data_IF_613575691961
#
_entry.id   IF_613575691961
#
_cell.length_a   1.000
_cell.length_b   1.000
_cell.length_c   1.000
_cell.angle_alpha   90.00
_cell.angle_beta   90.00
_cell.angle_gamma   90.00
#
_symmetry.space_group_name_H-M   'P 1'
#
loop_
_entity.id
_entity.type
_entity.pdbx_description
1 polymer ?
#
# COMPACT_ATOMS: atom_id res chain seq x y z
N UNK A 1 35.47 -15.02 9.38
CA UNK A 1 34.88 -13.73 8.57
C UNK A 1 33.79 -14.21 7.07
N UNK A 2 33.91 -15.64 7.11
CA UNK A 2 32.90 -16.02 6.08
C UNK A 2 31.32 -16.05 6.35
N UNK A 3 31.21 -16.23 8.18
CA UNK A 3 29.87 -15.37 8.62
C UNK A 3 28.84 -14.19 8.19
N UNK A 4 29.86 -13.35 8.18
CA UNK A 4 29.61 -11.81 8.31
C UNK A 4 29.24 -11.68 7.01
N UNK A 5 30.15 -12.27 6.22
CA UNK A 5 30.00 -11.75 4.69
C UNK A 5 28.84 -12.33 3.97
N UNK A 6 28.53 -13.59 4.58
CA UNK A 6 27.33 -14.47 4.05
C UNK A 6 25.80 -13.65 4.46
N UNK A 7 25.86 -13.10 5.94
CA UNK A 7 24.91 -12.28 6.46
C UNK A 7 24.69 -10.99 5.69
N UNK A 8 25.41 -10.49 5.33
CA UNK A 8 25.22 -9.23 4.40
C UNK A 8 24.65 -9.14 2.90
N UNK A 9 25.23 -10.02 2.50
CA UNK A 9 24.61 -10.59 1.08
C UNK A 9 23.31 -10.74 1.30
N UNK A 10 22.63 -11.86 2.00
CA UNK A 10 21.14 -12.38 2.54
C UNK A 10 20.60 -11.30 2.59
N UNK A 11 20.96 -10.34 3.74
CA UNK A 11 19.84 -8.51 3.55
C UNK A 11 19.74 -7.70 2.93
N UNK A 12 20.85 -7.71 2.04
CA UNK A 12 20.97 -6.93 1.10
C UNK A 12 19.80 -7.76 -0.26
N UNK A 13 19.91 -9.76 -0.35
CA UNK A 13 18.52 -9.99 -1.00
C UNK A 13 17.11 -9.85 -0.40
N UNK A 14 17.15 -9.97 0.49
CA UNK A 14 15.87 -9.34 0.96
C UNK A 14 15.17 -7.78 0.79
N UNK A 15 16.50 -7.21 0.75
CA UNK A 15 15.62 -5.88 0.74
C UNK A 15 15.54 -5.62 -0.88
N UNK A 16 15.80 -6.35 -1.68
CA UNK A 16 15.63 -7.15 -3.51
C UNK A 16 13.89 -7.35 -3.37
N UNK A 17 14.32 -8.71 -2.39
CA UNK A 17 12.74 -8.85 -2.46
C UNK A 17 11.79 -8.09 -2.27
N UNK A 18 11.90 -7.58 -0.92
CA UNK A 18 10.95 -6.40 -0.62
C UNK A 18 10.64 -5.36 -1.49
N UNK A 19 11.90 -4.84 -2.42
CA UNK A 19 11.62 -3.96 -3.51
C UNK A 19 10.49 -4.54 -4.71
N UNK A 20 11.22 -5.46 -5.05
CA UNK A 20 10.05 -6.24 -6.10
C UNK A 20 8.64 -6.78 -5.56
N UNK A 21 8.50 -7.39 -4.10
CA UNK A 21 7.10 -6.93 -3.54
C UNK A 21 5.89 -6.30 -3.96
N UNK A 22 6.93 -4.90 -3.57
CA UNK A 22 6.33 -3.43 -3.61
C UNK A 22 5.79 -2.81 -5.35
N UNK A 23 6.82 -3.50 -5.99
CA UNK A 23 7.43 -3.19 -7.43
C UNK A 23 6.11 -3.93 -8.64
N UNK A 24 5.90 -4.88 -7.76
CA UNK A 24 4.91 -5.76 -8.20
C UNK A 24 3.65 -5.12 -7.93
N UNK A 25 3.04 -4.75 -6.39
CA UNK A 25 1.49 -3.98 -5.91
C UNK A 25 1.81 -2.46 -7.10
N UNK A 26 2.80 -1.61 -7.04
CA UNK A 26 2.52 -0.41 -7.75
C UNK A 26 2.19 -0.14 -9.24
N UNK A 27 3.26 -1.46 -9.59
CA UNK A 27 2.99 -0.93 -11.20
C UNK A 27 1.68 -1.40 -11.88
N UNK A 28 0.54 -2.29 -10.46
CA UNK A 28 -0.65 -2.51 -11.47
C UNK A 28 -1.54 -1.22 -11.07
N UNK A 29 -0.87 -0.14 -10.81
CA UNK A 29 -1.96 1.03 -10.26
C UNK A 29 -2.50 2.06 -11.29
N UNK A 30 -1.24 2.24 -12.36
CA UNK A 30 -1.40 3.15 -13.33
C UNK A 30 -2.21 2.23 -14.61
N UNK A 31 -2.37 1.27 -14.82
CA UNK A 31 -2.96 0.10 -16.15
C UNK A 31 -3.99 -0.46 -15.59
N UNK A 32 -4.90 -0.63 -14.51
CA UNK A 32 -5.72 -2.14 -13.88
C UNK A 32 -7.34 -1.57 -14.75
N UNK A 33 -7.40 -0.29 -13.90
CA UNK A 33 -8.55 0.25 -14.76
C UNK A 33 -9.22 0.14 -16.12
N UNK A 34 -8.06 0.96 -17.07
CA UNK A 34 -8.32 1.24 -18.39
C UNK A 34 -8.00 -0.57 -18.89
N UNK A 35 -7.60 -1.54 -18.58
CA UNK A 35 -6.91 -2.75 -18.89
C UNK A 35 -8.63 -3.26 -18.37
N UNK A 36 -9.40 -3.37 -17.25
CA UNK A 36 -10.38 -3.85 -17.40
C UNK A 36 -11.81 -3.40 -18.34
N UNK A 37 -11.75 -2.61 -18.35
CA UNK A 37 -12.51 -1.50 -19.39
C UNK A 37 -12.05 -2.11 -20.93
N UNK A 38 -11.29 -2.24 -21.20
CA UNK A 38 -10.74 -2.64 -22.33
C UNK A 38 -11.29 -4.27 -22.84
N UNK A 39 -11.51 -4.58 -21.36
CA UNK A 39 -12.11 -6.17 -21.60
C UNK A 39 -13.76 -6.10 -21.69
N UNK A 40 -14.43 -5.00 -21.29
CA UNK A 40 -15.66 -4.70 -21.81
C UNK A 40 -16.40 -5.01 -19.88
N UNK A 41 -15.73 -4.42 -18.96
CA UNK A 41 -15.92 -4.51 -17.33
C UNK A 41 -16.90 -3.07 -17.12
N UNK A 42 -17.79 -3.30 -16.72
CA UNK A 42 -18.90 -2.26 -15.88
C UNK A 42 -18.26 -1.60 -14.86
N UNK A 43 -18.45 -0.35 -14.68
CA UNK A 43 -17.87 0.48 -13.83
C UNK A 43 -17.45 -0.11 -12.40
N UNK A 44 -18.98 -0.76 -11.82
CA UNK A 44 -18.48 -1.78 -10.91
C UNK A 44 -17.32 -2.66 -10.83
N UNK A 45 -17.57 -3.38 -12.04
CA UNK A 45 -16.56 -4.42 -12.37
C UNK A 45 -14.82 -4.17 -11.95
N UNK A 46 -14.88 -2.67 -12.86
CA UNK A 46 -13.58 -2.23 -12.79
C UNK A 46 -13.34 -1.72 -11.73
N UNK A 47 -13.86 -1.29 -10.91
CA UNK A 47 -13.73 -0.35 -9.63
C UNK A 47 -13.16 -1.94 -8.43
N UNK A 48 -13.73 -3.05 -8.97
CA UNK A 48 -13.86 -4.08 -8.38
C UNK A 48 -12.55 -4.85 -8.78
N UNK A 49 -12.44 -4.92 -9.67
CA UNK A 49 -10.84 -5.66 -10.18
C UNK A 49 -9.54 -4.33 -9.70
N UNK A 50 -9.40 -3.02 -9.47
CA UNK A 50 -8.59 -2.79 -8.76
C UNK A 50 -8.45 -2.93 -7.45
N UNK A 51 -9.70 -3.66 -6.75
CA UNK A 51 -9.73 -3.08 -5.22
C UNK A 51 -9.74 -4.35 -4.80
N UNK A 52 -9.53 -5.72 -5.69
CA UNK A 52 -10.01 -7.16 -5.66
C UNK A 52 -8.72 -7.69 -5.02
N UNK A 53 -7.18 -7.15 -5.66
CA UNK A 53 -5.74 -7.72 -5.31
C UNK A 53 -5.77 -7.47 -3.64
N UNK A 54 -6.52 -5.79 -3.17
CA UNK A 54 -5.89 -5.41 -1.49
C UNK A 54 -6.92 -6.40 -0.91
N UNK A 55 -8.05 -6.50 -1.33
CA UNK A 55 -8.92 -7.31 -0.75
C UNK A 55 -8.12 -9.05 -0.05
N UNK A 56 -8.06 -9.84 -1.22
CA UNK A 56 -7.31 -11.16 -1.24
C UNK A 56 -5.60 -11.12 -0.84
N UNK A 57 -5.07 -9.98 -0.85
CA UNK A 57 -3.57 -10.17 -0.15
C UNK A 57 -4.01 -9.69 1.14
N UNK A 58 -4.83 -8.94 2.01
CA UNK A 58 -4.86 -9.28 3.34
C UNK A 58 -4.85 -10.58 3.94
N UNK A 59 -6.05 -11.28 3.06
CA UNK A 59 -6.14 -13.03 3.15
C UNK A 59 -4.90 -13.56 3.06
N UNK A 60 -4.11 -13.10 2.71
CA UNK A 60 -2.73 -13.85 1.89
C UNK A 60 -1.83 -13.67 3.40
N UNK A 61 -1.64 -12.06 3.40
CA UNK A 61 -0.92 -11.52 4.67
C UNK A 61 -1.33 -12.36 6.00
N UNK A 62 -2.39 -12.34 6.11
CA UNK A 62 -2.83 -13.30 7.41
C UNK A 62 -2.62 -14.73 7.58
N UNK A 63 -2.81 -15.60 6.61
CA UNK A 63 -2.37 -16.59 6.06
C UNK A 63 -0.97 -16.70 6.13
N UNK A 64 -0.34 -16.11 5.56
CA UNK A 64 1.12 -15.80 5.73
C UNK A 64 1.92 -15.82 7.14
N UNK A 65 1.46 -15.06 7.72
CA UNK A 65 1.47 -14.90 9.43
C UNK A 65 1.28 -16.15 10.25
N UNK A 66 0.39 -16.90 10.05
CA UNK A 66 0.47 -17.85 10.61
C UNK A 66 1.46 -19.36 10.15
N UNK A 67 1.38 -19.50 9.01
CA UNK A 67 2.35 -20.28 8.45
C UNK A 67 3.57 -19.95 8.85
N UNK A 68 4.26 -18.62 8.51
CA UNK A 68 5.41 -18.38 8.97
C UNK A 68 5.79 -18.53 10.22
N UNK A 69 4.80 -18.12 11.71
CA UNK A 69 4.96 -19.15 12.57
C UNK A 69 5.48 -20.04 12.79
N UNK A 70 4.37 -20.77 11.75
CA UNK A 70 4.80 -22.71 12.05
C UNK A 70 5.89 -22.85 11.31
N UNK A 71 5.88 -22.61 10.18
CA UNK A 71 6.90 -23.42 9.09
C UNK A 71 8.28 -22.70 8.85
N UNK A 72 8.39 -21.65 9.23
CA UNK A 72 9.41 -20.37 9.11
C UNK A 72 9.24 -19.73 8.20
N UNK A 73 10.10 -18.46 8.11
CA UNK A 73 9.89 -17.69 6.71
C UNK A 73 10.22 -18.06 5.58
N UNK A 74 11.12 -19.06 5.52
CA UNK A 74 11.79 -19.04 4.33
C UNK A 74 10.87 -20.39 3.22
N UNK A 75 10.19 -20.98 3.42
CA UNK A 75 9.02 -21.85 2.93
C UNK A 75 8.59 -21.30 2.16
N UNK A 76 7.59 -20.40 3.23
CA UNK A 76 6.59 -19.55 3.05
C UNK A 76 7.08 -18.17 1.77
N UNK A 77 8.37 -17.37 2.24
CA UNK A 77 8.81 -16.41 0.83
C UNK A 77 8.95 -17.35 -0.36
N UNK A 78 9.62 -18.63 -0.64
CA UNK A 78 9.75 -19.21 -1.75
C UNK A 78 8.62 -19.85 -2.53
N UNK A 79 7.47 -20.16 -1.67
CA UNK A 79 6.36 -19.89 -2.08
C UNK A 79 5.42 -19.04 -2.52
N UNK A 80 5.27 -17.84 -1.56
CA UNK A 80 4.83 -16.61 -2.11
C UNK A 80 5.55 -15.98 -3.51
N UNK A 81 6.73 -16.27 -3.76
CA UNK A 81 7.06 -15.45 -4.58
C UNK A 81 7.19 -16.62 -5.91
N UNK A 82 7.06 -17.49 -6.17
CA UNK A 82 7.00 -18.59 -7.06
C UNK A 82 5.26 -18.63 -7.55
N UNK A 83 4.76 -18.72 -6.70
CA UNK A 83 3.18 -18.83 -6.94
C UNK A 83 3.10 -17.33 -7.70
N UNK A 84 3.55 -16.13 -6.75
CA UNK A 84 3.04 -14.91 -7.47
C UNK A 84 3.47 -14.74 -9.23
N UNK A 85 4.87 -14.95 -8.86
CA UNK A 85 5.41 -14.93 -10.44
C UNK A 85 4.45 -16.08 -11.69
N UNK A 86 3.97 -17.30 -10.92
CA UNK A 86 2.65 -17.99 -11.99
C UNK A 86 1.88 -17.59 -12.08
N UNK A 87 1.12 -16.85 -11.23
CA UNK A 87 0.00 -15.84 -10.78
C UNK A 87 -0.14 -14.71 -12.09
N UNK A 88 0.83 -14.19 -11.98
CA UNK A 88 0.72 -13.13 -13.20
C UNK A 88 0.77 -13.38 -14.47
N UNK A 89 1.44 -14.51 -14.72
CA UNK A 89 1.23 -15.38 -16.10
C UNK A 89 -0.08 -15.48 -16.68
N UNK A 90 -0.83 -15.78 -15.44
CA UNK A 90 -2.31 -16.76 -15.97
C UNK A 90 -2.82 -14.72 -16.32
N UNK A 91 -2.48 -13.41 -16.66
CA UNK A 91 -3.23 -12.63 -17.41
C UNK A 91 -3.40 -12.82 -18.47
N UNK A 92 -2.31 -13.58 -19.23
CA UNK A 92 -2.28 -13.66 -20.78
C UNK A 92 -3.69 -14.95 -21.02
N UNK A 93 -4.24 -15.38 -20.34
CA UNK A 93 -5.22 -15.99 -20.38
C UNK A 93 -6.78 -14.91 -20.07
N UNK A 94 -6.52 -13.96 -19.76
CA UNK A 94 -7.65 -13.16 -19.51
C UNK A 94 -8.47 -12.56 -20.87
N UNK A 95 -9.51 -12.73 -20.99
CA UNK A 95 -10.21 -12.24 -22.11
C UNK A 95 -11.59 -12.06 -21.86
N UNK A 96 -12.29 -11.80 -20.73
CA UNK A 96 -13.33 -11.84 -19.91
C UNK A 96 -13.09 -10.85 -18.53
N UNK A 97 -14.04 -9.78 -18.10
CA UNK A 97 -14.09 -9.37 -16.67
C UNK A 97 -13.73 -10.12 -15.42
N UNK A 98 -14.55 -10.67 -15.32
CA UNK A 98 -14.55 -12.22 -14.38
C UNK A 98 -13.62 -12.99 -14.11
N UNK A 99 -12.68 -13.35 -15.78
CA UNK A 99 -11.57 -14.17 -15.62
C UNK A 99 -10.46 -13.18 -14.66
N UNK A 100 -10.52 -11.52 -15.05
CA UNK A 100 -9.64 -10.48 -14.57
C UNK A 100 -9.92 -10.69 -13.19
N UNK A 101 -10.83 -10.90 -12.86
CA UNK A 101 -11.26 -11.04 -11.48
C UNK A 101 -10.91 -12.08 -10.60
N UNK A 102 -11.34 -13.11 -10.92
CA UNK A 102 -10.67 -14.26 -10.66
C UNK A 102 -8.98 -14.18 -10.55
N UNK A 103 -7.86 -13.82 -12.06
CA UNK A 103 -6.70 -13.81 -11.66
C UNK A 103 -6.24 -12.94 -10.83
N UNK A 104 -6.97 -11.33 -10.38
CA UNK A 104 -6.59 -10.78 -9.41
C UNK A 104 -7.07 -11.22 -7.98
N UNK A 105 -7.49 -12.17 -7.47
CA UNK A 105 -7.93 -12.55 -6.65
C UNK A 105 -6.76 -13.60 -5.98
N UNK A 106 -6.61 -14.90 -7.11
CA UNK A 106 -5.82 -15.73 -6.82
C UNK A 106 -4.30 -14.52 -6.83
N UNK A 107 -3.91 -13.74 -7.22
CA UNK A 107 -2.49 -12.80 -7.67
C UNK A 107 -2.68 -12.23 -5.83
N UNK A 108 -3.48 -11.73 -5.83
CA UNK A 108 -3.15 -10.66 -4.43
C UNK A 108 -2.96 -11.85 -3.40
N UNK A 109 -3.82 -13.03 -3.41
CA UNK A 109 -4.13 -13.83 -2.23
C UNK A 109 -2.39 -14.45 -2.23
N UNK A 110 -1.92 -15.00 -3.17
CA UNK A 110 -0.61 -15.84 -3.02
C UNK A 110 0.97 -14.52 -2.92
N UNK A 111 0.47 -13.49 -3.36
CA UNK A 111 1.08 -12.28 -3.14
C UNK A 111 1.37 -11.54 -1.86
N UNK A 112 0.53 -11.77 -1.04
CA UNK A 112 0.24 -11.75 0.46
C UNK A 112 1.32 -12.61 1.16
N UNK A 113 1.34 -13.72 0.91
CA UNK A 113 2.89 -14.78 1.54
C UNK A 113 4.11 -14.00 1.49
N UNK A 114 4.34 -12.84 0.78
CA UNK A 114 5.91 -12.27 0.46
C UNK A 114 6.25 -11.49 1.69
N UNK A 115 5.25 -10.41 1.85
CA UNK A 115 5.78 -9.44 2.47
C UNK A 115 5.87 -9.92 4.12
N UNK A 116 4.91 -10.84 4.92
CA UNK A 116 5.11 -11.16 6.10
C UNK A 116 6.33 -11.84 6.47
N UNK A 117 6.67 -13.21 5.66
CA UNK A 117 8.01 -13.96 5.54
C UNK A 117 9.10 -13.26 5.59
N UNK A 118 9.09 -11.73 4.18
CA UNK A 118 10.45 -11.61 3.86
C UNK A 118 10.76 -10.31 5.55
N UNK A 119 9.76 -9.91 6.10
CA UNK A 119 10.13 -9.12 7.05
C UNK A 119 10.38 -9.67 8.30
N UNK A 120 9.53 -10.98 8.60
CA UNK A 120 10.00 -12.29 9.95
C UNK A 120 11.82 -12.38 9.39
N UNK A 121 12.12 -13.10 8.02
CA UNK A 121 13.30 -13.04 7.54
C UNK A 121 14.47 -12.05 7.88
N UNK A 122 14.14 -10.97 7.50
CA UNK A 122 14.77 -9.37 7.81
C UNK A 122 14.60 -9.52 9.67
N UNK A 123 13.98 -9.67 10.09
CA UNK A 123 14.21 -9.51 11.22
C UNK A 123 14.88 -10.44 11.98
N UNK A 124 14.49 -11.91 11.71
CA UNK A 124 15.71 -12.33 12.54
C UNK A 124 17.18 -12.74 12.08
N UNK A 125 17.33 -12.39 11.27
CA UNK A 125 19.06 -11.92 10.39
C UNK A 125 19.47 -10.54 10.91
N UNK A 126 18.75 -9.96 11.69
CA UNK A 126 18.84 -8.44 12.02
C UNK A 126 19.11 -8.20 13.13
N UNK A 127 20.35 -8.03 14.27
CA UNK A 127 20.47 -7.42 15.66
C UNK A 127 19.30 -6.61 16.59
N UNK A 128 18.95 -6.56 17.59
CA UNK A 128 18.02 -6.09 18.12
C UNK A 128 17.98 -4.52 18.28
N UNK A 129 19.31 -3.88 18.05
CA UNK A 129 20.15 -2.91 17.90
C UNK A 129 20.06 -1.84 16.67
N UNK A 130 20.00 -3.12 15.71
CA UNK A 130 19.73 -2.19 14.58
C UNK A 130 18.39 -2.73 13.43
N UNK A 131 17.86 -2.82 14.16
CA UNK A 131 16.34 -3.13 13.66
C UNK A 131 15.87 -1.56 13.06
N UNK A 132 15.98 -0.43 13.63
CA UNK A 132 15.45 0.35 12.86
C UNK A 132 15.75 0.39 12.10
N UNK A 133 17.19 0.88 12.02
CA UNK A 133 18.12 0.92 10.60
C UNK A 133 17.56 0.06 9.70
N UNK A 134 17.20 -1.37 9.41
CA UNK A 134 17.03 -2.21 8.94
C UNK A 134 14.94 -2.08 8.26
N UNK A 135 14.38 -1.52 9.12
CA UNK A 135 13.40 -0.88 9.61
C UNK A 135 13.22 0.17 8.10
N UNK A 136 13.70 1.21 8.19
CA UNK A 136 14.27 2.44 7.43
C UNK A 136 15.14 2.00 5.90
N UNK A 137 16.01 1.29 5.81
CA UNK A 137 16.56 0.86 4.64
C UNK A 137 15.10 -0.09 3.54
N UNK A 138 14.46 -0.60 4.26
CA UNK A 138 12.80 -1.67 3.73
C UNK A 138 12.14 -0.54 3.57
N UNK A 139 11.69 0.59 3.99
CA UNK A 139 11.04 1.72 3.76
C UNK A 139 11.39 2.53 2.76
N UNK A 140 13.18 2.67 2.13
CA UNK A 140 13.13 3.05 0.83
C UNK A 140 13.81 2.52 -0.20
N UNK A 141 13.39 1.28 -0.19
CA UNK A 141 13.30 0.19 -0.99
C UNK A 141 11.28 0.21 -1.51
N UNK A 142 10.76 0.37 -0.34
CA UNK A 142 9.29 0.63 -0.79
C UNK A 142 9.21 1.83 -1.44
N UNK A 143 9.77 2.60 -1.09
CA UNK A 143 9.71 4.04 -1.49
C UNK A 143 9.99 4.40 -3.24
N UNK A 144 11.33 3.10 -3.35
CA UNK A 144 11.86 3.48 -4.64
C UNK A 144 11.03 2.54 -5.79
N UNK A 145 10.35 2.00 -5.20
CA UNK A 145 9.25 0.79 -6.27
C UNK A 145 7.54 1.51 -6.25
N UNK A 146 7.72 2.76 -5.01
CA UNK A 146 6.68 3.34 -5.02
C UNK A 146 6.69 4.46 -6.35
N UNK A 147 7.76 4.96 -6.68
CA UNK A 147 8.53 5.70 -7.94
C UNK A 147 8.62 5.05 -9.36
N UNK A 148 9.08 4.30 -9.73
CA UNK A 148 9.80 3.08 -10.61
C UNK A 148 8.54 2.20 -10.90
N UNK A 149 8.14 1.87 -10.16
CA UNK A 149 6.83 0.84 -10.59
C UNK A 149 5.50 1.41 -11.86
N UNK A 150 4.77 2.53 -11.28
CA UNK A 150 3.93 3.16 -11.84
C UNK A 150 4.69 3.47 -13.03
N UNK A 151 5.87 4.64 -13.22
CA UNK A 151 6.37 5.13 -14.54
C UNK A 151 6.86 3.41 -15.30
N UNK A 152 7.27 2.48 -14.94
CA UNK A 152 7.49 1.25 -15.69
C UNK A 152 6.52 0.91 -15.97
N UNK A 153 5.34 0.68 -15.64
CA UNK A 153 4.09 -0.25 -16.03
C UNK A 153 3.33 0.77 -17.23
N UNK A 154 3.42 2.10 -16.66
CA UNK A 154 2.67 3.09 -17.65
C UNK A 154 2.90 3.25 -19.22
N UNK A 155 4.49 3.69 -19.03
CA UNK A 155 5.63 3.59 -20.11
C UNK A 155 5.32 2.22 -21.14
N UNK A 156 5.48 0.96 -20.39
CA UNK A 156 5.79 -0.45 -21.17
C UNK A 156 4.30 -0.98 -21.34
N UNK A 157 3.38 -0.50 -20.93
CA UNK A 157 2.15 -0.81 -21.43
C UNK A 157 1.10 -0.09 -22.58
N UNK A 158 2.20 1.64 -22.41
CA UNK A 158 1.87 2.10 -24.00
C UNK A 158 2.22 1.96 -25.06
N UNK A 159 2.96 1.15 -24.95
CA UNK A 159 4.16 0.88 -25.95
C UNK A 159 3.76 -1.32 -26.39
N UNK A 160 3.05 -1.81 -25.69
CA UNK A 160 3.10 -3.19 -25.67
C UNK A 160 1.73 -3.65 -25.49
N UNK A 161 1.63 -4.24 -24.22
CA UNK A 161 0.39 -4.81 -23.52
C UNK A 161 0.35 -4.87 -21.78
N UNK A 162 -0.83 -4.58 -21.30
CA UNK A 162 -0.79 -4.83 -19.72
C UNK A 162 -0.32 -6.39 -19.42
N UNK A 163 -0.68 -7.57 -20.24
CA UNK A 163 -0.23 -9.37 -19.74
C UNK A 163 1.46 -8.90 -20.14
N UNK A 164 1.75 -7.90 -20.99
CA UNK A 164 3.57 -8.22 -21.05
C UNK A 164 4.42 -7.41 -20.02
N UNK A 165 3.23 -6.65 -19.51
CA UNK A 165 4.21 -5.77 -18.24
C UNK A 165 4.01 -7.04 -16.78
N UNK A 166 2.81 -7.46 -17.00
CA UNK A 166 3.00 -8.64 -16.06
C UNK A 166 4.16 -10.13 -16.19
N UNK A 167 4.14 -10.55 -17.30
CA UNK A 167 5.17 -11.27 -17.80
C UNK A 167 6.97 -10.53 -17.10
N UNK A 168 6.77 -9.48 -17.27
CA UNK A 168 8.47 -9.11 -17.71
C UNK A 168 8.47 -8.87 -15.68
N UNK A 169 7.27 -8.48 -15.10
CA UNK A 169 7.42 -8.95 -13.19
C UNK A 169 7.04 -10.01 -13.17
N UNK A 170 6.77 -11.25 -13.55
CA UNK A 170 6.72 -12.78 -13.41
C UNK A 170 7.84 -12.92 -13.08
N UNK A 171 8.66 -12.69 -14.12
CA UNK A 171 10.22 -13.40 -14.26
C UNK A 171 11.02 -12.99 -13.40
N UNK A 172 11.16 -11.56 -12.96
CA UNK A 172 11.91 -11.09 -12.05
C UNK A 172 11.12 -12.01 -10.55
N UNK A 173 9.97 -12.03 -10.35
CA UNK A 173 9.68 -12.65 -9.05
C UNK A 173 9.57 -14.36 -9.16
N UNK A 174 9.58 -15.14 -10.29
CA UNK A 174 10.04 -15.83 -10.51
C UNK A 174 11.52 -16.22 -10.09
N UNK A 175 12.76 -15.88 -10.49
CA UNK A 175 13.69 -15.85 -10.23
C UNK A 175 14.44 -15.36 -9.15
N UNK A 176 13.48 -14.15 -8.50
CA UNK A 176 13.85 -14.46 -7.06
C UNK A 176 13.46 -15.54 -6.16
N UNK A 177 12.60 -16.39 -6.76
CA UNK A 177 12.04 -17.09 -5.94
C UNK A 177 13.07 -18.79 -6.15
N UNK A 178 13.20 -18.74 -7.26
CA UNK A 178 14.66 -19.57 -7.70
C UNK A 178 15.95 -19.39 -6.87
N UNK A 179 16.29 -18.07 -6.81
CA UNK A 179 17.20 -17.77 -6.31
C UNK A 179 17.19 -17.37 -4.61
N UNK A 180 16.40 -17.36 -4.28
CA UNK A 180 15.67 -17.53 -2.98
C UNK A 180 16.07 -18.83 -2.01
N UNK A 181 15.70 -19.78 -3.61
CA UNK A 181 15.83 -20.78 -2.73
C UNK A 181 17.57 -21.69 -2.58
N UNK A 182 18.36 -21.23 -3.62
CA UNK A 182 19.61 -21.14 -2.98
C UNK A 182 20.76 -20.02 -2.31
N UNK A 183 20.17 -19.04 -2.00
CA UNK A 183 20.70 -17.82 -1.61
C UNK A 183 20.03 -18.35 0.03
N UNK A 184 18.80 -18.17 0.62
CA UNK A 184 18.58 -18.59 1.67
C UNK A 184 18.04 -19.45 2.70
N UNK A 185 18.42 -20.61 1.79
CA UNK A 185 18.61 -22.00 2.41
C UNK A 185 19.30 -22.34 3.81
N UNK A 186 20.66 -21.65 3.72
CA UNK A 186 21.71 -22.14 5.11
C UNK A 186 21.30 -21.36 6.59
N UNK A 187 20.22 -20.70 6.56
CA UNK A 187 19.99 -19.83 7.15
C UNK A 187 18.43 -20.05 8.31
N UNK A 188 17.89 -21.05 8.35
CA UNK A 188 16.78 -21.47 9.39
C UNK A 188 17.23 -21.68 10.62
N UNK A 189 17.13 -20.04 11.32
CA UNK A 189 17.23 -20.22 13.00
C UNK A 189 15.56 -20.70 13.12
N UNK A 190 16.13 -21.73 14.06
CA UNK A 190 14.81 -22.21 14.91
C UNK A 190 14.74 -21.00 16.15
N UNK A 191 13.22 -20.87 16.08
CA UNK A 191 12.40 -19.99 16.75
C UNK A 191 12.14 -20.80 17.60
N UNK A 192 12.83 -19.68 19.30
CA UNK A 192 12.03 -20.80 20.21
C UNK A 192 11.01 -19.93 20.17
N UNK A 193 9.66 -21.26 20.75
CA UNK A 193 8.02 -20.85 20.99
C UNK A 193 8.25 -19.77 22.16
N UNK A 194 7.84 -18.70 22.12
CA UNK A 194 7.51 -17.77 22.97
C UNK A 194 6.53 -16.86 22.86
N UNK A 195 5.45 -17.27 23.82
CA UNK A 195 4.35 -16.21 24.69
C UNK A 195 2.96 -16.14 23.21
N UNK A 196 2.33 -16.88 23.98
CA UNK A 196 0.80 -16.56 23.62
C UNK A 196 0.31 -15.19 23.75
N UNK A 197 0.07 -14.60 23.32
CA UNK A 197 0.15 -13.43 23.16
C UNK A 197 -1.59 -13.37 24.26
N UNK A 198 -1.58 -12.07 24.93
CA UNK A 198 -2.81 -12.35 25.70
C UNK A 198 -3.78 -11.81 24.87
N UNK A 199 -5.35 -12.65 25.65
CA UNK A 199 -6.95 -12.74 24.70
C UNK A 199 -6.62 -11.15 25.53
N UNK A 200 -6.86 -9.85 24.48
CA UNK A 200 -6.94 -8.84 24.19
C UNK A 200 -8.65 -8.12 23.59
N UNK A 201 -9.54 -8.12 24.26
CA UNK A 201 -10.62 -7.75 23.49
C UNK A 201 -10.49 -6.32 22.88
N UNK A 202 -11.39 -6.83 21.39
CA UNK A 202 -11.36 -5.85 19.97
C UNK A 202 -11.63 -4.42 20.80
N UNK A 203 -13.20 -4.08 22.30
CA UNK A 203 -13.49 -3.32 23.04
C UNK A 203 -12.47 -2.06 23.18
N UNK A 204 -11.15 -2.19 23.42
CA UNK A 204 -10.21 -1.68 24.04
C UNK A 204 -9.41 -0.86 22.89
N UNK A 205 -9.47 -1.52 21.73
CA UNK A 205 -9.09 -0.57 20.31
C UNK A 205 -10.46 0.44 20.06
N UNK A 206 -11.63 -0.26 20.24
CA UNK A 206 -12.68 0.72 19.53
C UNK A 206 -12.93 1.96 20.31
N UNK A 207 -12.75 1.74 21.97
CA UNK A 207 -13.46 2.73 23.13
C UNK A 207 -12.12 3.98 23.46
N UNK A 208 -11.22 3.49 22.72
CA UNK A 208 -9.75 4.35 22.23
C UNK A 208 -10.04 5.34 21.33
N UNK A 209 -10.17 6.97 21.67
CA UNK A 209 -10.51 7.88 20.52
C UNK A 209 -9.07 8.14 19.55
N UNK A 210 -8.20 7.98 20.06
CA UNK A 210 -6.41 8.25 19.29
C UNK A 210 -6.38 6.66 18.44
N UNK A 211 -6.91 5.92 18.94
CA UNK A 211 -6.68 4.57 18.00
C UNK A 211 -8.21 4.62 16.80
N UNK A 212 -9.30 4.77 17.08
CA UNK A 212 -9.98 4.96 16.38
C UNK A 212 -9.70 6.52 15.31
N UNK A 213 -9.14 7.19 15.92
CA UNK A 213 -8.64 8.67 14.79
C UNK A 213 -7.66 7.78 13.78
N UNK A 214 -6.84 7.17 14.42
CA UNK A 214 -5.66 6.40 13.55
C UNK A 214 -6.10 5.71 12.34
N UNK A 215 -7.30 4.50 13.06
CA UNK A 215 -8.03 3.63 12.09
C UNK A 215 -8.46 4.48 11.00
N UNK A 216 -9.21 5.50 11.52
CA UNK A 216 -9.81 5.98 10.10
C UNK A 216 -9.21 7.09 9.64
N UNK A 217 -7.88 7.35 9.72
CA UNK A 217 -6.94 8.29 9.34
C UNK A 217 -6.32 7.20 8.03
N UNK A 218 -5.77 5.77 8.77
CA UNK A 218 -5.60 4.69 7.73
C UNK A 218 -6.43 3.94 6.49
N UNK A 219 -8.15 4.54 6.83
CA UNK A 219 -8.67 3.93 5.88
C UNK A 219 -8.88 5.07 5.06
N UNK A 220 -9.10 6.44 5.47
CA UNK A 220 -9.38 7.80 4.36
C UNK A 220 -7.78 7.50 3.61
N UNK A 221 -6.69 7.87 4.11
CA UNK A 221 -5.67 7.71 3.50
C UNK A 221 -5.52 6.52 1.82
N UNK A 222 -6.17 5.27 2.37
CA UNK A 222 -6.26 4.21 1.19
C UNK A 222 -7.65 4.49 0.36
N UNK A 223 -8.57 4.81 1.30
CA UNK A 223 -9.56 5.12 0.24
C UNK A 223 -9.30 5.85 -1.15
N UNK A 224 -8.72 6.67 -0.35
CA UNK A 224 -8.35 8.32 -1.49
C UNK A 224 -7.35 7.50 -2.02
N UNK A 225 -6.23 6.86 -1.95
CA UNK A 225 -5.43 5.76 -3.16
C UNK A 225 -6.26 5.23 -3.97
N UNK A 226 -7.41 4.09 -3.68
CA UNK A 226 -8.15 3.48 -4.26
C UNK A 226 -8.68 3.79 -5.37
N UNK A 227 -9.17 5.04 -5.19
CA UNK A 227 -9.88 6.21 -6.03
C UNK A 227 -9.03 6.55 -6.54
N UNK A 228 -7.74 6.97 -6.47
CA UNK A 228 -6.52 7.49 -7.70
C UNK A 228 -6.47 5.87 -8.35
N UNK A 229 -6.45 5.34 -8.24
CA UNK A 229 -5.66 3.89 -8.37
C UNK A 229 -6.70 3.79 -9.78
N UNK A 230 -8.41 3.78 -9.20
CA UNK A 230 -9.27 3.57 -10.03
C UNK A 230 -10.08 4.55 -10.93
N UNK A 231 -9.68 5.99 -10.88
CA UNK A 231 -10.50 6.61 -11.84
C UNK A 231 -9.54 7.65 -12.48
N UNK A 232 -7.77 7.56 -11.82
CA UNK A 232 -6.88 8.45 -12.40
C UNK A 232 -7.17 7.81 -14.10
N UNK A 233 -6.14 6.87 -14.00
CA UNK A 233 -6.21 6.14 -15.35
C UNK A 233 -7.73 6.38 -16.11
N UNK A 234 -8.32 6.41 -15.94
CA UNK A 234 -9.92 7.07 -16.69
C UNK A 234 -9.83 8.11 -17.46
N UNK A 235 -9.52 9.21 -16.08
CA UNK A 235 -9.44 10.50 -16.11
C UNK A 235 -8.32 10.57 -17.53
N UNK A 236 -7.12 10.07 -17.26
CA UNK A 236 -5.95 10.40 -18.42
C UNK A 236 -6.21 9.61 -19.81
N UNK A 237 -7.11 8.84 -19.45
CA UNK A 237 -7.55 7.65 -21.22
C UNK A 237 -8.88 8.94 -21.82
N UNK A 238 -10.33 9.64 -21.28
CA UNK A 238 -11.11 10.43 -21.10
C UNK A 238 -10.14 11.67 -21.93
N UNK A 239 -9.08 12.10 -21.35
CA UNK A 239 -8.38 12.93 -22.06
C UNK A 239 -7.70 13.11 -23.61
N UNK A 240 -7.68 11.83 -23.77
CA UNK A 240 -6.67 11.23 -25.05
C UNK A 240 -5.42 11.20 -24.77
N UNK A 241 -4.69 10.83 -23.91
CA UNK A 241 -3.57 10.40 -23.30
C UNK A 241 -3.67 9.32 -23.03
N UNK A 242 -2.67 8.39 -23.17
CA UNK A 242 -1.73 7.11 -22.90
C UNK A 242 -1.74 6.23 -21.46
N UNK A 243 -1.52 5.46 -21.12
CA UNK A 243 -1.17 4.93 -20.20
C UNK A 243 0.28 5.25 -19.41
N UNK A 244 1.07 5.93 -20.16
CA UNK A 244 2.48 6.60 -19.72
C UNK A 244 1.98 7.65 -18.83
N UNK A 245 1.22 8.36 -19.41
CA UNK A 245 0.77 9.68 -18.14
C UNK A 245 0.28 9.45 -16.71
N UNK A 246 -0.48 8.26 -17.00
CA UNK A 246 -1.25 7.57 -15.56
C UNK A 246 0.07 7.63 -14.96
N UNK A 247 1.10 6.53 -15.35
CA UNK A 247 1.90 6.09 -14.77
C UNK A 247 3.03 7.17 -13.98
N UNK A 248 3.35 7.71 -15.08
CA UNK A 248 4.47 9.42 -14.40
C UNK A 248 4.04 9.97 -13.49
N UNK A 249 2.43 10.28 -14.16
CA UNK A 249 1.64 10.95 -12.55
C UNK A 249 2.11 10.55 -11.32
N UNK A 250 1.53 9.03 -11.13
CA UNK A 250 1.88 8.55 -9.93
C UNK A 250 3.42 8.71 -9.50
N UNK A 251 4.36 8.30 -10.56
CA UNK A 251 5.25 8.67 -9.87
C UNK A 251 5.82 10.03 -9.18
N UNK A 252 5.13 10.83 -9.73
CA UNK A 252 5.23 12.27 -9.46
C UNK A 252 4.75 12.59 -7.69
N UNK A 253 4.00 11.60 -7.40
CA UNK A 253 3.18 11.50 -6.42
C UNK A 253 4.05 10.63 -5.23
N UNK A 254 4.51 9.58 -6.07
CA UNK A 254 5.35 8.81 -4.92
C UNK A 254 6.71 9.63 -4.84
N UNK A 255 7.03 10.37 -5.93
CA UNK A 255 8.75 11.03 -5.15
C UNK A 255 8.07 12.52 -4.72
N UNK A 256 7.31 13.41 -4.80
CA UNK A 256 7.25 14.09 -3.86
C UNK A 256 6.57 13.62 -2.21
N UNK A 257 5.79 12.36 -1.84
CA UNK A 257 5.62 12.28 -0.85
C UNK A 257 7.11 11.51 -0.20
N UNK A 258 7.67 10.59 -0.79
CA UNK A 258 9.23 10.62 -0.36
C UNK A 258 9.96 11.78 -0.33
N UNK A 259 9.92 13.16 -0.72
CA UNK A 259 10.62 14.18 0.01
C UNK A 259 9.82 15.13 1.09
N UNK A 260 8.71 14.78 1.25
CA UNK A 260 8.43 15.10 2.39
C UNK A 260 8.25 14.35 3.39
N UNK A 261 9.74 12.95 3.67
CA UNK A 261 9.47 12.73 4.61
C UNK A 261 11.52 12.07 5.10
N UNK A 262 12.08 12.97 3.81
CA UNK A 262 14.02 13.13 3.57
C UNK A 262 13.94 14.67 4.13
N UNK A 263 12.91 15.70 3.89
CA UNK A 263 13.62 16.90 3.73
C UNK A 263 13.29 17.27 5.23
N UNK A 264 14.19 18.73 5.53
CA UNK A 264 13.75 19.32 6.66
C UNK A 264 12.49 19.57 6.82
N UNK A 265 11.43 19.84 6.37
CA UNK A 265 9.93 19.46 6.48
C UNK A 265 9.59 18.62 7.62
N UNK A 266 10.04 17.25 7.81
CA UNK A 266 9.89 16.30 8.73
C UNK A 266 9.44 16.80 9.71
N UNK A 267 10.47 18.30 10.05
CA UNK A 267 10.54 19.03 11.47
C UNK A 267 9.12 19.05 12.23
N UNK A 268 7.99 19.32 10.81
CA UNK A 268 6.90 19.90 10.92
C UNK A 268 6.27 18.44 12.22
N UNK A 269 6.60 17.13 12.23
CA UNK A 269 5.92 15.85 12.55
C UNK A 269 6.42 16.48 14.18
N UNK A 270 7.50 17.19 14.73
CA UNK A 270 8.48 17.09 15.80
C UNK A 270 7.72 18.55 16.72
N UNK A 271 7.01 19.43 15.81
CA UNK A 271 6.43 20.93 16.00
C UNK A 271 4.54 20.82 16.76
N UNK A 272 4.34 19.85 15.27
CA UNK A 272 3.02 20.01 15.32
C UNK A 272 1.86 18.66 15.40
N UNK A 273 1.32 18.82 16.50
CA UNK A 273 0.17 17.81 16.78
C UNK A 273 -0.21 17.14 15.68
N UNK A 274 -0.03 15.37 15.92
CA UNK A 274 -0.33 14.42 14.69
C UNK A 274 -1.72 14.26 13.95
N UNK A 275 -2.56 14.87 15.17
CA UNK A 275 -4.29 15.36 14.91
C UNK A 275 -4.10 16.50 13.47
N UNK A 276 -3.41 17.48 14.17
CA UNK A 276 -3.57 18.61 12.69
C UNK A 276 -2.59 18.34 11.63
N UNK A 277 -1.46 17.46 11.83
CA UNK A 277 -0.96 17.09 10.57
C UNK A 277 -1.42 16.15 9.52
N UNK A 278 -2.22 15.22 10.49
CA UNK A 278 -3.20 14.68 9.91
C UNK A 278 -4.79 15.46 8.97
N UNK A 279 -5.06 15.82 9.42
CA UNK A 279 -6.40 16.73 8.97
C UNK A 279 -5.83 17.53 7.62
N UNK A 280 -4.80 18.15 7.76
CA UNK A 280 -3.85 18.71 6.49
C UNK A 280 -3.67 18.18 5.60
N UNK A 281 -3.07 16.91 6.10
CA UNK A 281 -2.69 15.60 4.90
C UNK A 281 -3.87 15.25 4.01
N UNK A 282 -5.24 14.99 4.85
CA UNK A 282 -6.51 14.57 3.97
C UNK A 282 -6.87 15.54 3.49
N UNK A 283 -6.67 16.73 3.92
CA UNK A 283 -7.47 17.85 3.41
C UNK A 283 -7.29 18.04 1.82
N UNK A 284 -5.55 18.51 1.76
CA UNK A 284 -4.65 18.59 0.93
C UNK A 284 -5.10 17.22 0.25
N UNK A 285 -5.14 15.76 -0.01
CA UNK A 285 -5.21 15.18 -0.51
C UNK A 285 -6.85 15.12 -0.93
N UNK A 286 -7.58 15.54 -0.55
CA UNK A 286 -9.50 16.20 -0.80
C UNK A 286 -9.12 17.25 -2.16
N UNK A 287 -8.22 17.82 -1.80
CA UNK A 287 -8.70 19.61 -2.35
C UNK A 287 -7.49 18.55 -3.76
N UNK A 288 -7.01 18.20 -4.14
CA UNK A 288 -6.17 17.45 -5.09
C UNK A 288 -6.82 16.60 -5.92
N UNK A 289 -7.75 16.26 -4.93
CA UNK A 289 -8.91 15.42 -5.65
C UNK A 289 -9.77 16.38 -7.01
N UNK A 290 -10.34 17.13 -6.28
CA UNK A 290 -11.16 18.02 -6.73
C UNK A 290 -10.47 18.99 -8.52
N UNK A 291 -9.04 18.92 -7.60
CA UNK A 291 -8.65 19.87 -8.90
C UNK A 291 -8.12 18.80 -9.92
N UNK A 292 -8.35 17.34 -9.57
CA UNK A 292 -7.60 16.22 -10.71
C UNK A 292 -8.97 16.34 -11.58
N UNK A 293 -10.34 16.29 -10.84
CA UNK A 293 -11.78 16.95 -11.19
C UNK A 293 -12.11 17.62 -12.41
N UNK A 294 -11.18 18.55 -12.18
CA UNK A 294 -11.41 19.96 -12.83
C UNK A 294 -9.93 20.69 -14.14
N UNK A 295 -8.87 19.30 -13.81
CA UNK A 295 -7.62 18.90 -15.22
C UNK A 295 -8.55 18.71 -16.31
N UNK A 296 -7.92 19.59 -17.21
CA UNK A 296 -8.10 19.20 -18.30
C UNK A 296 -6.62 19.20 -19.52
N UNK A 297 -5.61 19.20 -18.69
CA UNK A 297 -4.22 19.48 -19.31
C UNK A 297 -3.20 18.46 -18.31
N UNK A 298 -2.04 17.70 -18.81
CA UNK A 298 -1.12 16.79 -18.22
C UNK A 298 -0.39 17.76 -17.06
N UNK A 299 -0.55 19.05 -17.03
CA UNK A 299 0.33 20.21 -16.23
C UNK A 299 -0.07 19.95 -15.10
N UNK A 300 -1.72 20.34 -15.45
CA UNK A 300 -2.85 20.44 -14.19
C UNK A 300 -3.02 19.26 -13.21
N UNK A 301 -3.06 18.13 -14.28
CA UNK A 301 -2.84 16.79 -13.20
C UNK A 301 -1.66 16.60 -12.62
N UNK A 302 -0.15 16.67 -12.83
CA UNK A 302 0.90 16.82 -12.61
C UNK A 302 0.90 17.85 -10.90
N UNK A 303 0.51 19.29 -11.74
CA UNK A 303 0.68 19.93 -9.99
C UNK A 303 -0.58 19.17 -9.05
N UNK A 304 -1.71 19.04 -9.14
CA UNK A 304 -2.69 18.63 -8.53
C UNK A 304 -2.17 17.02 -7.99
N UNK A 305 -1.15 16.37 -8.82
CA UNK A 305 -0.49 14.88 -8.18
C UNK A 305 0.87 15.56 -6.96
N UNK A 306 1.14 16.59 -7.24
CA UNK A 306 2.14 16.76 -6.44
C UNK A 306 1.58 17.22 -5.13
N UNK A 307 0.13 18.21 -5.57
CA UNK A 307 -0.56 18.22 -3.53
C UNK A 307 -1.12 16.91 -3.52
N UNK A 308 -1.46 16.17 -3.80
CA UNK A 308 -1.67 14.92 -3.53
C UNK A 308 -0.37 14.19 -2.82
N UNK A 309 0.57 14.52 -2.83
CA UNK A 309 1.77 13.63 -2.84
C UNK A 309 2.31 14.43 -1.41
N UNK A 310 2.40 15.95 -1.55
CA UNK A 310 2.36 16.63 -0.26
C UNK A 310 1.21 16.03 0.92
N UNK A 311 -0.32 15.80 0.68
CA UNK A 311 -1.18 15.66 1.81
C UNK A 311 -0.43 14.48 2.02
N UNK A 312 -0.45 13.16 0.95
CA UNK A 312 -0.04 11.90 1.38
C UNK A 312 1.06 11.66 2.43
N UNK A 313 1.73 12.65 2.38
CA UNK A 313 3.50 12.50 2.79
C UNK A 313 3.31 13.19 4.06
N UNK A 314 2.52 14.08 4.28
CA UNK A 314 1.85 14.55 5.97
C UNK A 314 1.24 13.28 6.76
N UNK A 315 0.42 12.80 6.35
CA UNK A 315 -1.29 12.14 6.85
C UNK A 315 -0.36 10.54 7.30
N UNK A 316 0.33 9.77 6.18
CA UNK A 316 1.53 8.72 6.47
C UNK A 316 2.01 8.54 8.22
N UNK A 317 2.72 9.57 8.35
CA UNK A 317 3.79 9.81 9.45
C UNK A 317 2.65 10.06 10.90
N UNK A 318 1.99 10.97 10.39
CA UNK A 318 0.84 11.10 11.39
C UNK A 318 -0.17 10.57 11.84
N UNK A 319 -0.41 9.39 11.00
CA UNK A 319 -1.48 8.22 11.70
C UNK A 319 -0.61 7.00 12.13
N UNK A 320 0.49 7.01 11.84
CA UNK A 320 1.14 6.07 12.49
C UNK A 320 1.61 6.77 14.30
N UNK A 321 1.91 7.80 14.31
CA UNK A 321 2.48 8.62 15.55
C UNK A 321 0.99 8.52 16.34
N UNK A 322 -0.03 8.61 15.93
CA UNK A 322 -1.30 9.07 16.61
C UNK A 322 -1.64 6.88 17.08
N UNK A 323 -1.24 6.25 16.68
CA UNK A 323 -1.08 5.06 16.71
C UNK A 323 -0.50 4.37 17.87
N UNK A 324 0.56 4.73 17.71
CA UNK A 324 1.99 4.99 18.85
C UNK A 324 1.57 5.63 20.06
N UNK A 325 0.73 6.85 20.04
CA UNK A 325 0.78 7.47 21.07
C UNK A 325 -0.60 6.64 21.86
N UNK A 326 -1.21 6.22 21.11
CA UNK A 326 -2.56 5.85 21.47
C UNK A 326 -2.70 4.04 22.04
N UNK A 327 -1.04 3.65 22.09
CA UNK A 327 -1.56 2.15 22.42
C UNK A 327 -0.03 2.29 23.35
N UNK A 328 -0.13 1.05 24.52
CA UNK A 328 1.06 0.31 25.31
C UNK A 328 1.49 -1.03 24.27
N UNK A 329 3.00 -0.99 24.38
CA UNK A 329 4.16 -1.67 23.76
C UNK A 329 3.18 -2.94 23.93
N UNK A 330 2.58 -3.13 24.64
CA UNK A 330 1.47 -5.06 24.78
C UNK A 330 1.37 -5.00 24.12
N UNK A 331 -0.37 -3.84 23.51
CA UNK A 331 -1.25 -3.79 22.62
C UNK A 331 -0.77 -3.52 20.82
N UNK A 332 0.05 -2.92 20.81
CA UNK A 332 0.56 -2.12 20.21
C UNK A 332 0.68 -3.23 18.51
N UNK A 333 1.06 -4.26 18.65
CA UNK A 333 1.26 -5.38 18.14
C UNK A 333 -0.53 -5.69 17.02
N UNK A 334 -1.50 -5.80 18.32
CA UNK A 334 -3.10 -6.09 17.49
C UNK A 334 -3.14 -4.91 17.36
N UNK A 335 -2.94 -3.80 17.41
CA UNK A 335 -3.36 -2.77 17.00
C UNK A 335 -2.37 -2.48 16.10
N UNK A 336 -1.81 -2.24 15.08
CA UNK A 336 -1.58 -2.27 14.35
C UNK A 336 -1.81 -3.53 12.88
N UNK A 337 -2.32 -4.78 13.44
CA UNK A 337 -3.26 -5.79 12.98
C UNK A 337 -4.61 -5.17 12.33
N UNK A 338 -5.13 -4.45 13.16
CA UNK A 338 -6.18 -3.80 13.07
C UNK A 338 -6.20 -2.70 11.74
N UNK A 339 -5.02 -1.95 12.29
CA UNK A 339 -4.84 -0.80 11.32
C UNK A 339 -4.30 -1.03 9.66
N UNK A 340 -3.82 -2.15 9.80
CA UNK A 340 -3.61 -2.18 8.63
C UNK A 340 -5.36 -2.73 7.67
N UNK A 341 -6.01 -3.69 8.29
CA UNK A 341 -7.31 -4.37 8.17
C UNK A 341 -7.88 -2.90 7.60
N UNK A 342 -8.13 -1.96 8.04
CA UNK A 342 -8.96 -0.77 8.11
C UNK A 342 -7.96 -0.35 6.75
N UNK A 343 -6.48 -0.02 6.34
CA UNK A 343 -5.80 0.41 5.41
C UNK A 343 -6.60 -0.66 4.04
N UNK A 344 -6.29 -1.75 4.11
CA UNK A 344 -6.78 -2.66 3.02
C UNK A 344 -8.08 -2.28 2.60
N UNK A 345 -9.05 -1.82 3.41
CA UNK A 345 -10.38 -1.59 2.78
C UNK A 345 -10.88 -0.76 2.93
N UNK A 346 -9.80 0.22 3.50
CA UNK A 346 -10.05 1.85 2.35
C UNK A 346 -9.76 1.36 0.81
N UNK A 347 -8.41 1.04 0.59
CA UNK A 347 -8.40 0.24 -0.99
C UNK A 347 -9.70 -0.27 -1.10
N UNK A 348 -10.18 -1.01 -1.21
CA UNK A 348 -11.20 -2.12 -1.71
C UNK A 348 -12.35 -1.06 -1.58
N UNK A 349 -12.82 -0.32 -0.68
CA UNK A 349 -13.88 0.61 -0.92
C UNK A 349 -13.75 1.56 -1.32
N UNK A 350 -12.20 2.76 -1.88
CA UNK A 350 -12.07 3.84 -2.61
C UNK A 350 -12.63 3.11 -3.92
N UNK A 351 -11.99 2.19 -4.55
CA UNK A 351 -12.75 1.58 -5.90
C UNK A 351 -13.52 0.71 -6.16
N UNK A 352 -14.01 0.52 -5.57
CA UNK A 352 -15.29 -0.55 -5.49
C UNK A 352 -16.63 0.14 -5.20
N UNK A 353 -16.58 1.10 -4.51
CA UNK A 353 -17.60 1.86 -4.33
C UNK A 353 -18.15 3.22 -5.35
N UNK A 354 -17.06 3.51 -5.79
CA UNK A 354 -17.37 4.76 -6.88
C UNK A 354 -18.01 3.35 -7.93
N UNK A 355 -17.06 2.70 -8.35
CA UNK A 355 -17.79 1.65 -9.57
C UNK A 355 -19.34 1.49 -8.87
N UNK A 356 -19.72 1.22 -7.93
CA UNK A 356 -21.05 0.61 -7.26
C UNK A 356 -21.85 2.10 -7.92
N UNK A 357 -21.55 2.88 -7.27
CA UNK A 357 -22.27 4.14 -7.23
C UNK A 357 -22.57 4.56 -9.12
N UNK A 358 -22.05 4.15 -9.91
CA UNK A 358 -21.42 4.48 -11.40
C UNK A 358 -21.46 5.66 -11.33
N UNK A 359 -20.06 6.59 -10.34
CA UNK A 359 -19.86 8.35 -10.50
C UNK A 359 -19.37 8.37 -12.01
N UNK A 360 -19.51 9.09 -12.40
CA UNK A 360 -18.50 9.42 -13.91
C UNK A 360 -16.99 9.74 -12.79
N UNK A 361 -16.17 9.58 -13.81
CA UNK A 361 -14.80 10.00 -12.93
C UNK A 361 -14.62 11.39 -12.63
N UNK A 362 -15.55 12.65 -13.15
CA UNK A 362 -15.05 14.47 -12.88
C UNK A 362 -16.13 13.67 -11.54
N UNK A 363 -17.47 13.37 -11.35
CA UNK A 363 -17.93 13.43 -10.21
C UNK A 363 -17.61 12.41 -9.12
N UNK A 364 -17.04 11.29 -9.52
CA UNK A 364 -16.42 10.41 -8.34
C UNK A 364 -15.01 11.19 -7.56
N UNK A 365 -14.19 11.76 -8.43
CA UNK A 365 -13.33 12.53 -7.93
C UNK A 365 -13.85 14.19 -7.17
N UNK A 366 -14.61 14.50 -7.90
CA UNK A 366 -15.43 15.41 -6.64
C UNK A 366 -16.00 15.07 -5.21
N UNK A 367 -16.76 14.05 -5.56
CA UNK A 367 -17.33 13.15 -4.24
C UNK A 367 -16.43 12.35 -3.44
N UNK A 368 -15.42 11.97 -3.40
CA UNK A 368 -14.22 11.50 -2.50
C UNK A 368 -13.44 12.86 -1.66
N UNK A 369 -13.05 14.14 -2.77
CA UNK A 369 -12.50 15.23 -2.64
C UNK A 369 -13.35 16.03 -1.46
N UNK A 370 -15.03 15.90 -1.70
CA UNK A 370 -15.78 16.82 0.06
C UNK A 370 -15.49 15.13 0.77
N UNK A 371 -15.91 13.99 0.59
CA UNK A 371 -15.79 13.37 1.72
C UNK A 371 -14.22 13.29 2.62
N UNK A 372 -13.17 13.61 2.16
CA UNK A 372 -11.92 13.79 2.59
C UNK A 372 -11.70 15.04 3.16
N UNK A 373 -12.42 16.48 2.41
CA UNK A 373 -12.02 17.49 3.34
C UNK A 373 -13.12 18.08 4.59
N UNK A 374 -14.21 16.73 4.35
CA UNK A 374 -15.03 16.72 5.21
C UNK A 374 -14.59 15.85 6.83
N UNK A 375 -13.72 14.98 6.18
CA UNK A 375 -13.03 14.38 7.43
C UNK A 375 -12.28 14.80 8.18
N UNK A 376 -11.38 16.13 6.93
CA UNK A 376 -10.53 16.24 7.72
C UNK A 376 -10.93 17.43 8.98
N UNK A 377 -12.26 17.98 8.58
CA UNK A 377 -12.80 19.00 9.60
C UNK A 377 -13.22 18.05 10.82
N UNK A 378 -13.77 17.42 10.64
CA UNK A 378 -14.85 16.31 11.54
C UNK A 378 -13.33 15.23 12.51
N UNK A 379 -12.19 15.44 12.43
CA UNK A 379 -10.71 15.47 13.37
C UNK A 379 -10.47 16.77 14.04
N UNK A 380 -10.53 17.33 13.57
CA UNK A 380 -10.38 18.68 14.64
C UNK A 380 -11.18 19.29 15.57
N UNK A 381 -12.26 18.39 15.66
CA UNK A 381 -13.41 18.83 16.75
C UNK A 381 -12.63 18.11 17.60
N UNK A 382 -12.59 19.10 19.03
CA UNK A 382 -12.07 18.52 20.28
C UNK A 382 -12.97 17.62 20.98
N UNK A 383 -12.56 16.62 21.11
CA UNK A 383 -13.77 15.61 22.01
C UNK A 383 -14.23 15.53 23.61
N UNK A 384 -14.85 16.76 24.06
CA UNK A 384 -15.61 17.38 25.22
C UNK A 384 -14.73 15.94 26.40
N UNK A 385 -14.85 14.48 26.27
CA UNK A 385 -14.39 13.55 27.18
C UNK A 385 -12.86 13.82 27.84
N UNK A 386 -12.01 14.35 26.81
CA UNK A 386 -10.69 14.90 27.59
C UNK A 386 -10.62 15.69 28.40
N UNK A 387 -11.54 16.30 28.77
CA UNK A 387 -10.94 17.90 29.26
C UNK A 387 -11.23 17.89 31.04
N UNK A 388 -12.03 16.28 31.21
CA UNK A 388 -12.08 15.92 32.63
C UNK A 388 -10.96 15.21 33.41
N UNK A 389 -9.77 14.86 32.95
CA UNK A 389 -8.52 14.05 33.35
C UNK A 389 -7.45 14.93 33.32
N UNK A 390 -7.63 16.34 32.76
CA UNK A 390 -6.68 17.32 33.01
C UNK A 390 -6.78 18.11 34.22
N UNK A 391 -7.68 17.85 34.83
CA UNK A 391 -8.13 19.14 36.36
C UNK A 391 -8.06 18.33 37.50
N UNK A 392 -6.97 17.47 37.86
CA UNK A 392 -7.05 16.98 38.89
C UNK A 392 -5.67 16.78 38.79
#
# INVERSE_FOLDING_TARGET
MSYIVVGGVMKKFIYLIIFFSFFDLFTQLPVMSTYAESLGASAFLTGLAVGMYSLSNTFGNIISGFLTDRKGPFIILIIGLLTTGLSLTLYNLVDVPLALLIVRFIHGLVAGFIVPAAFTFLANATDQEKRGKGSAISGAFVGIAAIIGPAFSGILASRTSVPFVFNITASFMLLLGILSFFLLKSNQVKKDKTSSSPHIPISVFFNNVGTLKAFSGAFFLMFSQGVIAYLLPLKVHALGFDSRLSGTLMSAFGIVAVLVFILPSNRIFDKVAPIKTLALGIGLMGLSQILISQADSSTLLYLAMICYGIGFGLLFPSVNSLLIDSTNVEIRGKAYGYFYAFFSLGVVLGSSLLGWLSLGVVSGFIFTGIVLITFAGVTLIPNKKNQSQTSV
#
